data_IF_334715923942
#
_entry.id   IF_334715923942
#
_cell.length_a   1.000
_cell.length_b   1.000
_cell.length_c   1.000
_cell.angle_alpha   90.00
_cell.angle_beta   90.00
_cell.angle_gamma   90.00
#
_symmetry.space_group_name_H-M   'P 1'
#
loop_
_entity.id
_entity.type
_entity.pdbx_description
1 polymer ?
#
# COMPACT_ATOMS: atom_id res chain seq x y z
N UNK A 1 18.63 -18.11 6.64
CA UNK A 1 17.76 -16.71 6.60
C UNK A 1 15.99 -16.27 6.80
N UNK A 2 15.46 -16.80 6.05
CA UNK A 2 13.97 -16.91 6.39
C UNK A 2 13.78 -17.15 8.26
N UNK A 3 14.07 -17.70 8.77
CA UNK A 3 13.73 -18.05 10.40
C UNK A 3 14.66 -16.96 10.61
N UNK A 4 15.74 -16.14 10.52
CA UNK A 4 16.34 -15.03 10.97
C UNK A 4 15.36 -14.13 11.49
N UNK A 5 14.49 -13.85 9.71
CA UNK A 5 13.74 -12.82 9.09
C UNK A 5 11.76 -13.02 10.43
N UNK A 6 12.14 -13.81 10.45
CA UNK A 6 10.85 -14.74 11.43
C UNK A 6 10.95 -14.28 12.83
N UNK A 7 12.14 -14.41 13.45
CA UNK A 7 12.80 -13.82 14.87
C UNK A 7 12.62 -12.74 14.78
N UNK A 8 13.57 -11.89 13.70
CA UNK A 8 13.34 -10.42 14.11
C UNK A 8 11.50 -10.15 14.02
N UNK A 9 10.95 -10.59 13.03
CA UNK A 9 9.65 -9.70 13.06
C UNK A 9 8.85 -10.64 14.08
N UNK A 10 9.16 -11.17 15.47
CA UNK A 10 8.66 -11.74 16.37
C UNK A 10 8.92 -10.67 17.42
N UNK A 11 10.09 -9.91 17.06
CA UNK A 11 10.80 -8.68 18.18
C UNK A 11 10.12 -7.11 17.88
N UNK A 12 9.22 -6.60 16.52
CA UNK A 12 8.97 -6.13 16.43
C UNK A 12 7.49 -5.78 15.83
N UNK A 13 7.13 -6.64 15.64
CA UNK A 13 5.64 -6.70 14.99
C UNK A 13 4.72 -7.68 15.90
N UNK A 14 3.19 -6.78 16.11
CA UNK A 14 2.20 -7.78 16.52
C UNK A 14 1.89 -9.36 16.25
N UNK A 15 2.41 -9.69 14.98
CA UNK A 15 2.29 -10.85 14.48
C UNK A 15 3.27 -11.37 13.41
N UNK A 16 4.18 -12.34 14.48
CA UNK A 16 4.96 -13.29 13.52
C UNK A 16 4.41 -14.55 12.36
N UNK A 17 4.73 -13.90 11.25
CA UNK A 17 4.57 -15.16 10.19
C UNK A 17 5.44 -16.27 10.11
N UNK A 18 4.60 -17.50 10.03
CA UNK A 18 5.87 -18.82 9.70
C UNK A 18 6.74 -18.73 8.52
N UNK A 19 7.25 -19.04 8.78
CA UNK A 19 8.36 -19.73 7.20
C UNK A 19 7.79 -19.50 5.70
N UNK A 20 6.70 -20.67 6.28
CA UNK A 20 5.93 -20.34 4.64
C UNK A 20 4.94 -19.13 4.20
N UNK A 21 4.99 -18.17 5.48
CA UNK A 21 4.57 -17.02 5.11
C UNK A 21 5.39 -15.79 4.76
N UNK A 22 6.22 -16.51 4.58
CA UNK A 22 7.43 -15.40 4.18
C UNK A 22 8.14 -15.52 2.90
N UNK A 23 8.59 -14.65 1.57
CA UNK A 23 8.80 -14.50 0.66
C UNK A 23 10.23 -13.76 0.62
N UNK A 24 10.96 -14.00 0.04
CA UNK A 24 12.36 -13.09 -0.11
C UNK A 24 12.42 -12.43 -1.36
N UNK A 25 12.13 -10.99 -1.51
CA UNK A 25 12.28 -10.30 -2.54
C UNK A 25 13.51 -9.44 -2.76
N UNK A 26 13.67 -8.74 -4.01
CA UNK A 26 14.71 -7.96 -3.91
C UNK A 26 14.76 -6.63 -3.92
N UNK A 27 14.09 -6.38 -2.80
CA UNK A 27 13.53 -5.44 -2.42
C UNK A 27 11.89 -4.79 -2.58
N UNK A 28 12.00 -3.47 -1.65
CA UNK A 28 10.55 -3.25 -1.85
C UNK A 28 9.65 -2.96 -2.60
N UNK A 29 10.22 -2.72 -4.23
CA UNK A 29 9.77 -2.10 -5.32
C UNK A 29 9.20 -3.54 -6.05
N UNK A 30 10.86 -4.54 -6.02
CA UNK A 30 10.05 -5.86 -6.56
C UNK A 30 8.48 -6.36 -5.41
N UNK A 31 8.78 -6.22 -4.60
CA UNK A 31 7.25 -6.97 -3.37
C UNK A 31 6.39 -5.83 -3.91
N UNK A 32 6.52 -4.78 -4.05
CA UNK A 32 4.88 -4.07 -4.43
C UNK A 32 4.55 -4.57 -5.96
N UNK A 33 5.75 -4.90 -6.41
CA UNK A 33 4.76 -5.46 -8.18
C UNK A 33 4.51 -6.53 -8.41
N UNK A 34 5.05 -7.88 -7.31
CA UNK A 34 4.49 -8.98 -7.20
C UNK A 34 3.00 -8.91 -6.65
N UNK A 35 2.72 -8.10 -5.44
CA UNK A 35 1.44 -8.09 -4.96
C UNK A 35 0.63 -7.20 -5.57
N UNK A 36 1.15 -6.18 -6.33
CA UNK A 36 0.05 -5.54 -7.70
C UNK A 36 -0.38 -6.72 -8.92
N UNK A 37 0.87 -7.34 -9.18
CA UNK A 37 0.63 -8.78 -10.33
C UNK A 37 -0.17 -9.90 -9.86
N UNK A 38 -0.45 -9.99 -8.84
CA UNK A 38 -0.86 -11.33 -7.87
C UNK A 38 -2.46 -10.73 -7.87
N UNK A 39 -2.75 -9.55 -7.15
CA UNK A 39 -3.89 -9.04 -7.05
C UNK A 39 -5.00 -7.77 -8.01
N UNK A 40 -3.93 -7.32 -8.74
CA UNK A 40 -4.49 -6.44 -10.28
C UNK A 40 -5.11 -6.86 -10.93
N UNK A 41 -6.10 -6.20 -11.51
CA UNK A 41 -7.39 -6.97 -12.48
C UNK A 41 -7.65 -5.72 -13.66
N UNK A 42 -7.96 -5.49 -14.77
CA UNK A 42 -8.50 -4.46 -15.71
C UNK A 42 -9.85 -3.69 -14.85
N UNK A 43 -9.94 -2.61 -14.69
CA UNK A 43 -10.92 -1.90 -13.73
C UNK A 43 -10.70 -1.82 -12.49
N UNK A 44 -9.90 -2.27 -11.66
CA UNK A 44 -9.14 -2.15 -10.10
C UNK A 44 -9.23 -0.98 -10.55
N UNK A 45 -9.09 -0.20 -8.89
CA UNK A 45 -8.79 1.04 -8.21
C UNK A 45 -7.86 0.72 -7.27
N UNK A 46 -6.60 1.73 -7.31
CA UNK A 46 -5.58 1.00 -5.99
C UNK A 46 -5.61 2.64 -5.17
N UNK A 47 -5.72 3.13 -3.94
CA UNK A 47 -5.76 4.37 -3.44
C UNK A 47 -4.49 4.67 -3.11
N UNK A 48 -3.77 5.50 -2.87
CA UNK A 48 -2.57 6.43 -2.22
C UNK A 48 -2.94 7.23 -1.59
N UNK A 49 -2.02 7.82 -0.60
CA UNK A 49 -1.58 8.72 0.10
C UNK A 49 -1.42 9.61 -1.19
N UNK A 50 -1.38 10.91 -0.86
CA UNK A 50 -1.13 12.83 -1.47
C UNK A 50 -0.91 13.40 -0.94
N UNK A 51 0.90 13.73 -0.99
CA UNK A 51 1.34 13.20 -1.79
C UNK A 51 2.41 11.74 -1.23
N UNK A 52 2.34 10.74 -2.31
CA UNK A 52 2.99 9.60 -1.89
C UNK A 52 4.44 9.27 -2.55
N UNK A 53 5.58 8.38 -2.48
CA UNK A 53 6.43 7.88 -2.94
C UNK A 53 6.03 7.60 -4.65
N UNK A 54 6.86 8.22 -5.10
CA UNK A 54 6.75 8.42 -6.58
C UNK A 54 6.98 7.00 -7.67
N UNK A 55 8.07 6.84 -6.80
CA UNK A 55 8.53 5.38 -7.18
C UNK A 55 7.15 3.81 -7.45
N UNK A 56 6.60 4.31 -6.16
CA UNK A 56 5.53 3.00 -5.90
C UNK A 56 4.10 3.57 -6.75
N UNK A 57 3.89 5.15 -6.84
CA UNK A 57 3.07 5.28 -8.37
C UNK A 57 3.49 5.25 -9.46
N UNK A 58 4.59 5.09 -9.91
CA UNK A 58 4.68 4.57 -11.04
C UNK A 58 5.29 2.96 -11.14
N UNK A 59 5.26 2.13 -10.47
CA UNK A 59 5.16 0.38 -9.94
C UNK A 59 3.96 0.46 -10.47
N UNK A 60 2.58 1.02 -9.44
CA UNK A 60 1.45 0.70 -10.10
C UNK A 60 0.84 1.23 -10.91
N UNK A 61 1.29 1.96 -11.77
CA UNK A 61 0.75 2.87 -12.73
C UNK A 61 1.41 1.73 -14.50
N UNK A 62 2.32 1.16 -13.96
CA UNK A 62 2.61 -0.04 -15.24
C UNK A 62 1.78 -1.05 -14.91
N UNK A 63 0.56 -1.42 -14.29
CA UNK A 63 -0.37 -2.26 -14.05
C UNK A 63 -1.70 -1.47 -14.38
N UNK A 64 -2.88 -2.34 -15.04
CA UNK A 64 -3.79 -2.02 -15.39
C UNK A 64 -5.13 -1.72 -14.57
N UNK A 65 -4.93 -0.75 -14.02
CA UNK A 65 -5.87 0.07 -12.79
C UNK A 65 -5.59 1.75 -13.33
N UNK A 66 -6.64 2.11 -11.93
CA UNK A 66 -6.82 3.27 -11.33
C UNK A 66 -6.17 3.94 -10.33
N UNK A 67 -4.90 4.47 -10.43
CA UNK A 67 -4.47 5.25 -9.32
C UNK A 67 -5.42 6.22 -8.43
N UNK A 68 -6.31 6.33 -7.62
CA UNK A 68 -6.57 7.16 -6.80
C UNK A 68 -6.29 7.87 -5.53
N UNK A 69 -6.45 9.13 -5.78
CA UNK A 69 -5.48 9.95 -5.13
C UNK A 69 -6.45 10.00 -3.29
N UNK A 70 -6.12 10.02 -1.99
CA UNK A 70 -6.74 10.25 -1.65
C UNK A 70 -5.85 11.28 -0.24
N UNK A 71 -6.56 12.16 0.41
CA UNK A 71 -6.07 13.39 0.92
C UNK A 71 -4.94 12.90 2.32
N UNK A 72 -4.31 13.59 2.70
CA UNK A 72 -3.39 12.80 3.81
C UNK A 72 -3.13 14.49 4.17
N UNK A 73 -2.80 14.37 6.08
CA UNK A 73 -2.89 15.50 6.31
C UNK A 73 -1.79 15.63 7.38
N UNK A 74 -1.12 15.94 9.12
CA UNK A 74 -0.49 15.60 9.69
C UNK A 74 -0.38 14.29 10.23
N UNK A 75 -1.87 13.79 10.41
CA UNK A 75 -2.06 12.47 11.38
C UNK A 75 -2.26 11.43 10.44
N UNK A 76 -1.88 11.53 8.92
CA UNK A 76 -2.18 10.71 8.30
C UNK A 76 -3.14 10.82 7.00
N UNK A 77 -3.88 9.53 6.99
CA UNK A 77 -4.49 9.70 5.43
C UNK A 77 -6.34 10.31 6.42
N UNK A 78 -6.88 11.63 5.74
CA UNK A 78 -7.75 12.02 5.87
C UNK A 78 -9.47 11.24 5.66
N UNK A 79 -10.04 10.50 6.57
CA UNK A 79 -10.87 9.65 6.65
C UNK A 79 -12.27 9.37 6.18
N UNK A 80 -12.50 10.73 6.38
CA UNK A 80 -13.75 11.58 5.74
C UNK A 80 -13.20 11.61 4.48
N UNK A 81 -12.18 11.88 3.67
CA UNK A 81 -11.97 11.93 2.20
C UNK A 81 -11.65 10.71 1.62
N UNK A 82 -10.98 9.54 2.63
CA UNK A 82 -10.96 8.24 2.37
C UNK A 82 -12.51 7.66 1.86
N UNK A 83 -13.62 8.00 3.21
CA UNK A 83 -14.92 7.39 3.06
C UNK A 83 -15.80 8.13 1.61
N UNK A 84 -15.25 9.41 1.55
CA UNK A 84 -15.57 10.25 0.03
C UNK A 84 -15.27 9.27 -0.98
N UNK A 85 -14.06 9.34 -1.37
CA UNK A 85 -13.38 8.56 -2.40
C UNK A 85 -14.16 7.09 -2.56
N UNK A 86 -14.24 6.37 -1.82
CA UNK A 86 -15.02 4.79 -1.52
C UNK A 86 -16.36 4.90 -1.98
N UNK A 87 -17.29 5.85 -1.63
CA UNK A 87 -18.32 6.19 -1.99
C UNK A 87 -18.10 6.58 -3.48
N UNK A 88 -17.57 7.28 -3.82
CA UNK A 88 -17.63 7.73 -5.14
C UNK A 88 -17.28 6.87 -6.77
N UNK A 89 -16.26 5.49 -5.84
CA UNK A 89 -15.91 4.74 -6.70
C UNK A 89 -16.78 3.60 -6.52
N UNK A 90 -17.73 3.21 -5.58
CA UNK A 90 -18.94 2.16 -5.55
C UNK A 90 -20.17 3.06 -6.27
N UNK A 91 -20.27 4.28 -6.55
CA UNK A 91 -21.20 4.69 -6.96
C UNK A 91 -21.14 4.47 -8.68
N UNK A 92 -19.77 4.48 -9.00
CA UNK A 92 -18.88 4.38 -10.33
C UNK A 92 -18.92 3.23 -10.55
N UNK A 93 -18.91 1.74 -10.12
CA UNK A 93 -18.79 0.17 -10.19
C UNK A 93 -17.36 0.20 -10.23
N UNK A 94 -16.31 0.75 -9.66
CA UNK A 94 -15.19 0.42 -9.50
C UNK A 94 -14.65 0.10 -8.59
N UNK A 95 -14.22 -0.95 -8.33
CA UNK A 95 -13.54 -1.38 -6.75
C UNK A 95 -12.30 -1.33 -6.80
N UNK A 96 -12.45 -0.70 -5.69
CA UNK A 96 -11.28 -0.64 -4.77
C UNK A 96 -10.38 -1.97 -4.37
N UNK A 97 -9.12 -1.83 -4.94
CA UNK A 97 -8.62 -3.35 -4.43
C UNK A 97 -7.62 -3.30 -3.39
N UNK A 98 -6.66 -1.92 -2.96
CA UNK A 98 -5.89 -1.81 -2.18
C UNK A 98 -5.58 -0.46 -1.45
N UNK A 99 -5.47 -0.39 -0.77
CA UNK A 99 -4.70 1.29 -0.04
C UNK A 99 -3.32 1.15 0.00
N UNK A 100 -1.97 1.84 -1.07
CA UNK A 100 -0.69 2.00 -0.37
C UNK A 100 -0.39 3.22 0.42
N UNK A 101 -0.07 2.76 1.53
CA UNK A 101 0.45 4.14 2.43
C UNK A 101 1.84 3.85 3.07
N UNK A 102 2.86 4.78 3.14
CA UNK A 102 4.03 4.84 4.09
C UNK A 102 3.24 5.29 5.82
N UNK A 103 3.43 4.35 6.63
CA UNK A 103 2.49 4.80 7.87
C UNK A 103 3.87 5.19 8.70
N UNK A 104 5.11 4.77 8.45
CA UNK A 104 5.50 5.54 9.07
C UNK A 104 7.06 5.95 8.50
N UNK A 105 7.64 7.12 8.55
CA UNK A 105 8.48 8.26 8.10
C UNK A 105 8.17 8.29 6.35
N UNK A 106 6.54 8.58 6.50
CA UNK A 106 6.35 9.10 4.76
C UNK A 106 7.29 9.54 4.14
N UNK A 107 7.12 9.01 2.85
CA UNK A 107 8.12 9.68 1.66
C UNK A 107 6.81 10.70 0.88
N UNK A 108 7.44 11.54 0.45
CA UNK A 108 8.21 12.33 1.02
C UNK A 108 7.94 12.99 2.04
N UNK A 109 7.13 13.29 3.12
CA UNK A 109 6.42 14.15 3.93
C UNK A 109 7.59 13.91 5.20
N UNK A 110 8.01 12.54 5.86
CA UNK A 110 8.58 12.60 6.77
C UNK A 110 7.56 11.99 8.39
N UNK A 111 6.25 11.95 7.68
CA UNK A 111 5.27 11.74 8.57
C UNK A 111 4.90 10.85 8.79
N UNK A 112 4.88 10.21 10.27
CA UNK A 112 4.51 8.87 10.84
C UNK A 112 3.23 8.95 11.65
N UNK A 113 2.09 7.66 11.13
CA UNK A 113 0.89 7.97 11.58
C UNK A 113 0.69 7.23 13.42
N UNK A 114 -0.16 7.90 13.78
CA UNK A 114 -0.36 7.79 15.20
C UNK A 114 -0.28 6.00 15.95
#
# INVERSE_FOLDING_TARGET
>A
MIDFICDRLRLTDARAPGSAEVVITSGASQGLDLVATLLLAPGDAVLIDVPTYHLAARILRDHPVELVGVASDADGIVMDDLARVLSQLRQGGQRPKFLYTIATFHNPTGRSLP
#
